data_IF_377602404308
#
_entry.id   IF_377602404308
#
_cell.length_a   1.000
_cell.length_b   1.000
_cell.length_c   1.000
_cell.angle_alpha   90.00
_cell.angle_beta   90.00
_cell.angle_gamma   90.00
#
_symmetry.space_group_name_H-M   'P 1'
#
loop_
_entity.id
_entity.type
_entity.pdbx_description
1 polymer ?
#
# COMPACT_ATOMS: atom_id res chain seq x y z
N UNK A 1 29.47 -3.21 10.66
CA UNK A 1 28.73 -2.42 11.36
C UNK A 1 29.16 -1.19 10.22
N UNK A 2 28.09 -0.75 9.81
CA UNK A 2 28.14 0.47 8.99
C UNK A 2 27.54 2.03 9.64
N UNK A 3 28.21 2.90 10.06
CA UNK A 3 28.08 4.08 10.75
C UNK A 3 27.39 4.82 9.83
N UNK A 4 25.87 5.34 10.15
CA UNK A 4 24.95 6.50 9.25
C UNK A 4 25.23 8.07 10.04
N UNK A 5 25.59 8.85 9.17
CA UNK A 5 26.05 10.12 9.30
C UNK A 5 24.35 10.59 9.31
N UNK A 6 24.20 11.60 9.70
CA UNK A 6 22.89 12.21 9.97
C UNK A 6 23.35 13.68 9.15
N UNK A 7 22.99 14.50 8.06
CA UNK A 7 23.24 15.62 7.77
C UNK A 7 22.69 16.69 8.69
N UNK A 8 24.05 17.32 9.49
CA UNK A 8 23.89 18.25 10.11
C UNK A 8 24.14 17.88 11.49
N UNK A 9 23.99 16.54 12.16
CA UNK A 9 24.45 16.35 13.27
C UNK A 9 25.00 14.69 13.80
N UNK A 10 26.28 14.06 14.00
CA UNK A 10 26.79 12.82 13.68
C UNK A 10 26.12 12.44 14.79
N UNK A 11 25.35 11.79 14.77
CA UNK A 11 24.70 10.63 15.67
C UNK A 11 24.91 9.47 14.91
N UNK A 12 26.03 8.34 15.81
CA UNK A 12 26.36 6.79 15.01
C UNK A 12 25.18 6.42 15.65
N UNK A 13 24.05 5.86 15.10
CA UNK A 13 23.11 4.53 15.18
C UNK A 13 23.82 3.27 14.60
N UNK A 14 24.41 2.21 15.50
CA UNK A 14 24.73 0.96 14.68
C UNK A 14 23.85 0.41 14.22
N UNK A 15 23.73 -0.33 12.99
CA UNK A 15 23.33 -1.37 12.24
C UNK A 15 23.78 -2.56 11.67
N UNK A 16 23.28 -3.52 11.69
CA UNK A 16 23.08 -4.93 11.03
C UNK A 16 23.31 -4.77 9.44
N UNK A 17 24.50 -5.40 8.62
CA UNK A 17 24.74 -5.33 7.36
C UNK A 17 23.25 -5.61 6.10
N UNK A 18 22.61 -6.75 7.38
CA UNK A 18 20.97 -7.15 6.68
C UNK A 18 20.60 -5.97 6.78
N UNK A 19 20.43 -5.22 7.22
CA UNK A 19 19.02 -3.91 7.88
C UNK A 19 19.52 -3.13 6.93
N UNK A 20 21.13 -2.75 6.42
CA UNK A 20 21.41 -1.49 5.55
C UNK A 20 20.82 -2.07 3.51
N UNK A 21 21.17 -3.21 3.51
CA UNK A 21 20.58 -3.88 1.98
C UNK A 21 19.49 -3.31 2.06
N UNK A 22 18.18 -3.86 3.17
CA UNK A 22 16.85 -3.62 2.82
C UNK A 22 16.33 -1.96 3.12
N UNK A 23 16.99 -1.30 3.48
CA UNK A 23 16.78 -0.32 3.75
C UNK A 23 16.74 0.91 2.26
N UNK A 24 17.93 0.33 1.38
CA UNK A 24 18.19 0.79 0.13
C UNK A 24 16.94 0.36 -1.18
N UNK A 25 15.91 -0.20 -0.79
CA UNK A 25 14.68 -0.49 -1.58
C UNK A 25 13.52 -1.08 -0.61
N UNK A 26 12.62 -0.41 -0.17
CA UNK A 26 11.61 -0.53 1.00
C UNK A 26 10.86 -1.02 0.31
N UNK A 27 10.45 -0.99 -1.35
CA UNK A 27 9.48 -2.05 -1.86
C UNK A 27 10.22 -2.68 -2.95
N UNK A 28 10.92 -3.41 -2.45
CA UNK A 28 11.68 -4.95 -2.95
C UNK A 28 10.57 -5.13 -3.87
N UNK A 29 9.98 -5.86 -2.66
CA UNK A 29 8.73 -6.88 -2.45
C UNK A 29 7.63 -7.01 -4.18
N UNK A 30 7.09 -5.13 -3.71
CA UNK A 30 6.44 -5.14 -4.69
C UNK A 30 6.48 -5.05 -5.98
N UNK A 31 7.80 -4.18 -6.01
CA UNK A 31 8.17 -4.12 -7.66
C UNK A 31 8.96 -5.24 -7.83
N UNK A 32 9.07 -6.41 -7.00
CA UNK A 32 9.06 -7.87 -7.75
C UNK A 32 8.28 -8.53 -8.61
N UNK A 33 6.84 -8.15 -7.58
CA UNK A 33 6.07 -8.66 -8.62
C UNK A 33 4.94 -8.13 -9.92
N UNK A 34 5.40 -7.19 -9.24
CA UNK A 34 4.91 -6.10 -10.58
C UNK A 34 5.60 -6.33 -11.99
N UNK A 35 7.04 -6.65 -11.43
CA UNK A 35 7.76 -7.07 -12.91
C UNK A 35 7.72 -8.47 -13.18
N UNK A 36 7.10 -8.80 -12.56
CA UNK A 36 6.68 -10.66 -12.59
C UNK A 36 5.53 -10.62 -13.25
N UNK A 37 4.40 -10.01 -13.27
CA UNK A 37 2.73 -9.95 -13.67
C UNK A 37 3.05 -8.68 -14.77
N UNK A 38 4.20 -8.44 -15.46
CA UNK A 38 4.79 -7.34 -16.44
C UNK A 38 3.98 -6.14 -16.44
N UNK A 39 3.50 -5.96 -15.40
CA UNK A 39 3.07 -4.27 -14.96
C UNK A 39 4.09 -3.38 -14.44
N UNK A 40 5.35 -3.64 -15.12
CA UNK A 40 6.55 -3.12 -15.18
C UNK A 40 7.60 -3.50 -15.65
N UNK A 41 8.29 -3.33 -17.06
CA UNK A 41 9.34 -3.42 -17.21
C UNK A 41 10.79 -4.36 -16.68
N UNK A 42 10.94 -5.19 -16.67
CA UNK A 42 12.30 -6.00 -16.22
C UNK A 42 13.49 -5.13 -16.35
N UNK A 43 14.45 -4.39 -15.95
CA UNK A 43 15.67 -4.56 -16.45
C UNK A 43 16.47 -5.66 -16.48
N UNK A 44 16.32 -5.89 -17.45
CA UNK A 44 17.42 -6.58 -18.32
C UNK A 44 18.90 -6.72 -18.60
N UNK A 45 19.14 -5.51 -19.19
CA UNK A 45 20.08 -4.44 -19.47
C UNK A 45 21.10 -4.73 -17.93
N UNK A 46 20.68 -4.68 -17.32
CA UNK A 46 21.66 -5.06 -15.78
C UNK A 46 22.35 -6.53 -15.35
N UNK A 47 22.09 -7.41 -16.55
CA UNK A 47 22.38 -8.68 -17.27
C UNK A 47 23.03 -8.98 -17.85
N UNK A 48 22.88 -8.13 -18.87
CA UNK A 48 23.25 -8.59 -20.25
C UNK A 48 24.82 -7.42 -20.79
N UNK A 49 25.39 -7.69 -21.74
CA UNK A 49 26.38 -6.94 -22.13
C UNK A 49 25.80 -5.93 -23.17
N UNK A 50 27.06 -4.94 -23.26
CA UNK A 50 26.46 -3.52 -24.09
C UNK A 50 26.03 -4.12 -24.99
N UNK A 51 26.49 -4.88 -26.06
CA UNK A 51 25.21 -5.27 -27.41
C UNK A 51 24.04 -5.74 -27.15
N UNK A 52 23.68 -6.67 -26.28
CA UNK A 52 22.31 -6.58 -26.21
C UNK A 52 21.42 -5.94 -25.68
N UNK A 53 21.78 -4.93 -25.14
CA UNK A 53 20.87 -4.08 -24.32
C UNK A 53 19.65 -3.79 -25.12
N UNK A 54 19.38 -3.71 -26.68
CA UNK A 54 18.54 -3.33 -27.07
C UNK A 54 17.41 -3.93 -27.28
N UNK A 55 17.84 -5.82 -27.58
CA UNK A 55 17.32 -6.72 -27.29
C UNK A 55 16.87 -7.63 -26.06
N UNK A 56 17.28 -6.96 -25.08
CA UNK A 56 16.79 -7.47 -23.69
C UNK A 56 15.67 -6.26 -23.20
N UNK A 57 15.49 -4.78 -23.95
CA UNK A 57 14.64 -3.90 -23.47
C UNK A 57 13.12 -4.98 -24.48
N UNK A 58 13.89 -5.00 -25.83
CA UNK A 58 12.44 -5.42 -26.52
C UNK A 58 12.04 -7.05 -26.08
N UNK A 59 12.86 -7.45 -25.28
CA UNK A 59 12.30 -8.63 -25.09
C UNK A 59 11.22 -8.04 -23.80
N UNK A 60 12.00 -7.38 -22.73
CA UNK A 60 11.21 -6.95 -21.44
C UNK A 60 9.60 -6.26 -21.71
N UNK A 61 9.68 -5.28 -23.07
CA UNK A 61 8.51 -5.08 -23.72
C UNK A 61 7.82 -6.06 -23.89
N UNK A 62 7.67 -6.82 -24.94
CA UNK A 62 6.99 -7.70 -25.67
C UNK A 62 6.60 -8.61 -24.42
N UNK A 63 7.19 -9.04 -23.09
CA UNK A 63 6.96 -9.92 -21.80
C UNK A 63 5.80 -9.23 -21.51
N UNK A 64 5.66 -7.55 -21.15
CA UNK A 64 4.82 -7.09 -21.04
C UNK A 64 3.74 -6.67 -21.97
N UNK A 65 3.56 -7.09 -23.21
CA UNK A 65 2.70 -6.91 -23.88
C UNK A 65 1.86 -8.76 -23.72
N UNK A 66 2.72 -9.19 -23.74
CA UNK A 66 2.29 -10.80 -23.78
C UNK A 66 1.69 -11.12 -22.17
N UNK A 67 1.76 -10.04 -21.17
CA UNK A 67 0.87 -10.13 -19.85
C UNK A 67 -0.13 -9.33 -19.94
N UNK A 68 -0.33 -8.49 -20.57
CA UNK A 68 -1.90 -7.75 -21.08
C UNK A 68 -2.80 -7.91 -22.03
N UNK A 69 -1.70 -9.10 -23.01
CA UNK A 69 -2.93 -9.72 -23.68
C UNK A 69 -3.44 -10.58 -23.17
N UNK A 70 -2.32 -11.27 -22.27
CA UNK A 70 -3.05 -12.50 -21.58
C UNK A 70 -4.40 -12.22 -20.54
N UNK A 71 -4.28 -11.13 -20.16
CA UNK A 71 -5.18 -10.89 -18.96
C UNK A 71 -6.58 -10.12 -20.24
N UNK A 72 -6.44 -9.47 -21.12
CA UNK A 72 -7.37 -8.24 -22.09
C UNK A 72 -7.86 -9.99 -22.68
N UNK A 73 -7.59 -11.26 -22.63
CA UNK A 73 -8.04 -12.22 -23.94
C UNK A 73 -8.95 -12.93 -22.73
N UNK A 74 -8.92 -13.21 -21.36
CA UNK A 74 -9.92 -13.56 -20.66
C UNK A 74 -10.98 -12.65 -20.64
N UNK A 75 -10.88 -11.35 -20.23
CA UNK A 75 -11.87 -10.10 -20.02
C UNK A 75 -12.81 -10.55 -21.12
N UNK A 76 -12.04 -10.41 -22.91
CA UNK A 76 -13.05 -10.69 -23.92
C UNK A 76 -13.80 -11.91 -23.83
N UNK A 77 -13.34 -12.81 -23.33
CA UNK A 77 -13.81 -14.14 -23.09
C UNK A 77 -15.10 -14.17 -22.55
N UNK A 78 -15.09 -13.75 -21.25
CA UNK A 78 -15.98 -13.50 -20.14
C UNK A 78 -17.22 -12.65 -20.57
N UNK A 79 -16.74 -11.02 -21.20
CA UNK A 79 -17.84 -10.18 -22.14
C UNK A 79 -18.42 -11.08 -22.84
N UNK A 80 -17.87 -11.64 -23.69
CA UNK A 80 -19.14 -12.88 -24.73
C UNK A 80 -19.73 -13.75 -23.47
N UNK A 81 -19.15 -14.09 -22.97
CA UNK A 81 -19.81 -15.59 -22.43
C UNK A 81 -21.03 -14.39 -21.21
N UNK A 82 -21.12 -13.76 -20.60
CA UNK A 82 -22.27 -12.77 -20.47
C UNK A 82 -22.42 -12.09 -21.67
N UNK A 83 -22.37 -11.34 -22.56
CA UNK A 83 -23.77 -11.18 -23.74
C UNK A 83 -24.44 -12.72 -24.16
N UNK A 84 -23.71 -13.63 -24.01
CA UNK A 84 -24.41 -14.65 -24.57
C UNK A 84 -25.41 -15.42 -23.35
N UNK A 85 -25.11 -15.24 -22.16
CA UNK A 85 -26.19 -15.90 -21.16
C UNK A 85 -27.04 -14.80 -21.19
N UNK A 86 -26.85 -13.90 -21.26
CA UNK A 86 -27.92 -12.54 -21.26
C UNK A 86 -29.26 -12.27 -22.75
N UNK A 87 -28.80 -13.58 -23.21
CA UNK A 87 -29.74 -14.14 -24.30
C UNK A 87 -30.58 -15.63 -23.91
N UNK A 88 -30.00 -16.59 -23.15
CA UNK A 88 -30.71 -17.48 -23.05
C UNK A 88 -30.33 -18.04 -22.00
N UNK A 89 -29.44 -17.56 -21.01
CA UNK A 89 -29.18 -18.06 -19.77
C UNK A 89 -30.36 -17.79 -18.33
N UNK A 90 -30.03 -18.37 -16.96
CA UNK A 90 -30.80 -18.17 -16.20
C UNK A 90 -30.22 -16.97 -15.48
N UNK A 91 -30.63 -15.95 -14.61
CA UNK A 91 -30.38 -14.97 -13.95
C UNK A 91 -28.63 -15.31 -13.09
N UNK A 92 -28.82 -16.13 -12.60
CA UNK A 92 -27.64 -16.73 -11.99
C UNK A 92 -26.64 -17.02 -12.36
N UNK A 93 -26.56 -17.46 -13.89
CA UNK A 93 -25.49 -17.91 -14.77
C UNK A 93 -25.02 -16.42 -15.50
N UNK A 94 -25.76 -15.58 -15.51
CA UNK A 94 -25.51 -14.41 -15.93
C UNK A 94 -24.91 -13.55 -14.81
N UNK A 95 -24.93 -13.75 -13.60
CA UNK A 95 -24.54 -12.68 -12.43
C UNK A 95 -22.90 -13.76 -12.15
N UNK A 96 -22.95 -14.66 -12.53
CA UNK A 96 -21.69 -15.70 -12.29
C UNK A 96 -20.65 -14.97 -13.67
N UNK A 97 -20.73 -15.02 -15.03
CA UNK A 97 -20.72 -14.33 -15.85
C UNK A 97 -19.84 -13.21 -15.76
N UNK A 98 -21.04 -12.11 -15.42
CA UNK A 98 -20.49 -10.82 -14.95
C UNK A 98 -20.27 -10.66 -14.32
N UNK A 99 -19.76 -11.52 -13.13
CA UNK A 99 -18.88 -11.48 -11.77
C UNK A 99 -17.16 -11.35 -12.05
N UNK A 100 -17.69 -12.51 -12.65
CA UNK A 100 -15.85 -12.90 -13.63
C UNK A 100 -15.59 -12.04 -14.76
N UNK A 101 -15.91 -10.93 -15.34
CA UNK A 101 -16.09 -10.31 -16.63
C UNK A 101 -15.61 -8.64 -16.07
N UNK A 102 -16.38 -8.47 -14.65
CA UNK A 102 -15.68 -7.49 -14.68
C UNK A 102 -14.22 -7.58 -13.81
N UNK A 103 -14.44 -8.55 -12.91
CA UNK A 103 -12.77 -8.83 -12.49
C UNK A 103 -11.92 -8.96 -13.20
N UNK A 104 -11.83 -9.52 -14.34
CA UNK A 104 -11.20 -9.85 -15.60
C UNK A 104 -10.77 -8.29 -16.65
N UNK A 105 -11.58 -7.92 -16.41
CA UNK A 105 -11.67 -6.20 -17.17
C UNK A 105 -11.02 -5.36 -16.11
N UNK A 106 -10.94 -5.26 -14.63
CA UNK A 106 -10.02 -4.98 -14.07
C UNK A 106 -8.87 -4.81 -13.89
N UNK A 107 -8.48 -6.41 -14.00
CA UNK A 107 -7.17 -6.92 -14.22
C UNK A 107 -6.35 -5.82 -15.24
N UNK A 108 -6.94 -6.58 -16.37
CA UNK A 108 -6.86 -5.69 -18.08
C UNK A 108 -6.56 -4.30 -17.36
N UNK A 109 -7.50 -3.36 -17.12
CA UNK A 109 -7.10 -1.97 -16.79
C UNK A 109 -6.09 -1.51 -15.68
N UNK A 110 -6.02 -2.42 -14.92
CA UNK A 110 -4.64 -2.53 -13.80
C UNK A 110 -3.14 -2.35 -14.70
N UNK A 111 -3.26 -4.20 -15.50
CA UNK A 111 -1.82 -4.23 -16.25
C UNK A 111 -1.53 -3.09 -16.98
N UNK A 112 -2.63 -2.47 -18.24
CA UNK A 112 -2.31 -1.06 -18.68
C UNK A 112 -2.14 0.32 -17.96
N UNK A 113 -2.75 0.32 -17.28
CA UNK A 113 -3.08 1.32 -16.13
C UNK A 113 -1.71 1.58 -15.68
N UNK A 114 -0.56 0.45 -15.17
CA UNK A 114 0.70 0.42 -14.32
C UNK A 114 1.62 0.60 -15.46
N UNK A 115 1.38 -0.14 -16.80
CA UNK A 115 2.32 -0.07 -17.65
C UNK A 115 1.82 1.81 -18.12
N UNK A 116 1.46 2.40 -18.23
CA UNK A 116 1.50 3.39 -18.63
C UNK A 116 1.94 4.34 -17.54
N UNK A 117 1.55 4.51 -16.21
CA UNK A 117 2.20 5.63 -15.36
C UNK A 117 3.63 4.76 -14.85
N UNK A 118 4.25 3.98 -15.32
CA UNK A 118 5.43 2.94 -14.88
C UNK A 118 6.84 4.18 -14.27
N UNK A 119 6.46 5.13 -15.33
CA UNK A 119 8.05 6.16 -15.19
C UNK A 119 7.17 6.94 -13.92
N UNK A 120 6.15 7.33 -13.84
CA UNK A 120 6.07 7.94 -12.63
C UNK A 120 5.95 7.25 -11.09
N UNK A 121 5.28 5.96 -11.11
CA UNK A 121 5.68 5.23 -10.14
C UNK A 121 6.80 5.23 -9.79
N UNK A 122 7.78 4.67 -10.73
CA UNK A 122 9.71 4.59 -10.11
C UNK A 122 9.98 5.66 -10.06
N UNK A 123 9.72 6.71 -10.35
CA UNK A 123 10.07 8.06 -9.75
C UNK A 123 9.54 8.51 -8.41
N UNK A 124 8.26 8.09 -7.90
CA UNK A 124 7.74 8.20 -6.74
C UNK A 124 8.03 7.83 -5.63
N UNK A 125 8.72 5.83 -6.08
CA UNK A 125 8.78 5.23 -5.09
C UNK A 125 10.10 5.60 -4.86
N UNK A 126 11.60 5.73 -5.87
CA UNK A 126 12.56 6.20 -5.54
C UNK A 126 13.16 7.58 -4.64
N UNK A 127 11.85 8.47 -5.03
CA UNK A 127 11.77 9.96 -4.14
C UNK A 127 11.62 9.20 -2.68
N UNK A 128 10.83 8.42 -1.97
CA UNK A 128 10.73 7.92 -1.00
C UNK A 128 12.00 7.41 -0.49
N UNK A 129 12.43 6.15 -1.29
CA UNK A 129 14.02 5.48 -0.98
C UNK A 129 14.99 6.44 -0.74
N UNK A 130 14.97 7.39 -1.51
CA UNK A 130 15.81 8.34 -1.00
C UNK A 130 15.92 9.16 0.24
N UNK A 131 14.71 9.96 0.19
CA UNK A 131 13.98 11.22 1.34
C UNK A 131 13.79 10.58 2.58
N UNK A 132 13.17 9.94 2.66
CA UNK A 132 13.17 8.96 3.50
C UNK A 132 14.14 9.10 5.18
N UNK A 133 13.48 9.23 6.43
CA UNK A 133 14.01 9.24 7.22
C UNK A 133 13.95 8.02 8.04
N UNK A 134 15.16 7.76 8.68
CA UNK A 134 15.50 6.42 9.99
C UNK A 134 14.99 6.43 10.69
N UNK A 135 15.37 8.24 11.00
CA UNK A 135 15.24 8.17 12.68
C UNK A 135 14.43 9.34 13.18
N UNK A 136 13.52 9.48 14.40
CA UNK A 136 13.53 11.07 14.81
C UNK A 136 14.81 11.38 15.20
N UNK A 137 14.38 12.89 15.64
CA UNK A 137 15.63 14.07 16.69
C UNK A 137 15.85 13.18 17.65
N UNK A 138 17.40 13.74 18.04
CA UNK A 138 17.34 13.08 19.08
C UNK A 138 16.48 13.91 20.35
N UNK A 139 16.36 13.48 21.19
CA UNK A 139 15.74 13.91 22.35
C UNK A 139 15.16 12.90 23.51
N UNK A 140 14.02 13.31 24.62
CA UNK A 140 13.54 12.51 25.47
C UNK A 140 12.91 11.29 24.29
N UNK A 141 12.36 11.19 23.82
CA UNK A 141 11.55 9.95 22.84
C UNK A 141 12.73 9.73 21.46
N UNK A 142 13.26 8.34 21.03
CA UNK A 142 13.54 8.23 20.03
C UNK A 142 12.85 7.19 18.95
N UNK A 143 12.23 7.04 17.68
CA UNK A 143 12.10 6.26 17.10
C UNK A 143 12.39 5.86 15.81
N UNK A 144 11.94 4.80 15.68
CA UNK A 144 12.81 4.07 13.95
C UNK A 144 11.97 4.03 12.99
N UNK A 145 11.81 4.31 11.84
CA UNK A 145 10.96 3.54 11.04
C UNK A 145 11.06 1.95 10.69
N UNK A 146 11.93 1.44 11.59
CA UNK A 146 12.23 -0.23 11.27
C UNK A 146 10.99 -0.92 11.15
N UNK A 147 9.85 -0.58 12.21
CA UNK A 147 8.60 -1.05 12.69
C UNK A 147 7.80 -0.90 11.55
N UNK A 148 7.73 0.12 10.62
CA UNK A 148 6.54 0.51 9.98
C UNK A 148 6.90 -0.38 8.55
N UNK A 149 8.67 -0.66 7.95
CA UNK A 149 8.98 -1.66 7.12
C UNK A 149 8.65 -2.85 7.28
N UNK A 150 9.05 -3.65 8.85
CA UNK A 150 8.85 -4.97 8.92
C UNK A 150 6.67 -5.24 8.72
N UNK A 151 6.27 -3.62 9.20
CA UNK A 151 4.83 -4.35 9.10
C UNK A 151 4.20 -4.15 7.64
N UNK A 152 4.90 -3.18 7.03
CA UNK A 152 4.59 -2.84 5.48
C UNK A 152 5.14 -4.52 4.54
N UNK A 153 5.80 -4.96 5.15
CA UNK A 153 6.52 -6.32 4.15
C UNK A 153 5.68 -7.83 5.12
N UNK A 154 5.16 -7.61 6.08
CA UNK A 154 4.10 -8.53 6.51
C UNK A 154 3.05 -8.52 5.67
N UNK A 155 2.65 -7.71 5.80
CA UNK A 155 0.86 -7.35 5.72
C UNK A 155 1.03 -7.66 3.89
N UNK A 156 1.97 -7.22 3.20
CA UNK A 156 2.45 -7.64 1.69
C UNK A 156 2.40 -8.89 1.50
N UNK A 157 3.52 -9.78 2.06
CA UNK A 157 3.35 -11.28 2.00
C UNK A 157 2.00 -12.14 2.55
N UNK A 158 1.20 -11.50 3.57
CA UNK A 158 0.21 -12.18 4.13
C UNK A 158 -1.01 -12.02 3.30
N UNK A 159 -1.09 -10.92 2.48
CA UNK A 159 -1.94 -10.66 1.65
C UNK A 159 -1.96 -11.49 0.28
N UNK A 160 -0.54 -11.40 -0.18
CA UNK A 160 -0.63 -11.97 -1.70
C UNK A 160 -0.71 -13.72 -1.12
N UNK A 161 -0.12 -14.06 0.07
CA UNK A 161 -1.04 -15.64 0.18
C UNK A 161 -1.97 -15.92 0.26
N UNK A 162 -2.78 -14.90 0.48
CA UNK A 162 -4.25 -15.03 0.79
C UNK A 162 -4.68 -14.95 -0.41
N UNK A 163 -4.37 -14.14 -1.60
CA UNK A 163 -4.34 -14.43 -2.77
C UNK A 163 -4.61 -15.61 -3.72
N UNK A 164 -2.90 -15.80 -3.27
CA UNK A 164 -2.92 -17.36 -4.08
C UNK A 164 -3.32 -18.62 -3.55
N UNK A 165 -3.93 -18.42 -2.44
CA UNK A 165 -4.71 -19.61 -1.96
C UNK A 165 -6.18 -19.47 -2.37
N UNK A 166 -6.37 -18.40 -3.26
CA UNK A 166 -7.90 -18.88 -3.61
C UNK A 166 -7.74 -18.49 -5.09
N UNK A 167 -6.55 -18.27 -5.69
CA UNK A 167 -6.36 -18.92 -6.92
C UNK A 167 -6.05 -20.74 -7.27
N UNK A 168 -5.32 -20.86 -6.12
CA UNK A 168 -4.88 -22.72 -5.89
C UNK A 168 -5.68 -23.20 -6.04
N UNK A 169 -7.33 -23.09 -4.83
CA UNK A 169 -8.06 -23.27 -4.55
C UNK A 169 -9.18 -23.60 -5.69
N UNK A 170 -9.23 -22.71 -6.94
CA UNK A 170 -9.84 -22.38 -7.96
C UNK A 170 -8.91 -23.49 -8.89
N UNK A 171 -8.02 -23.00 -9.59
CA UNK A 171 -7.02 -23.76 -10.53
C UNK A 171 -7.39 -25.88 -9.94
N UNK A 172 -7.34 -26.19 -8.43
CA UNK A 172 -7.61 -27.58 -8.32
C UNK A 172 -8.75 -27.70 -8.15
N UNK A 173 -10.02 -27.28 -7.89
CA UNK A 173 -11.17 -27.66 -8.54
C UNK A 173 -11.30 -28.92 -8.98
N UNK A 174 -11.32 -28.45 -10.06
CA UNK A 174 -11.83 -29.46 -11.11
C UNK A 174 -10.98 -30.89 -11.13
N UNK A 175 -9.65 -30.77 -10.90
CA UNK A 175 -8.95 -31.85 -10.80
C UNK A 175 -8.86 -32.48 -8.96
N UNK A 176 -9.87 -32.43 -8.49
CA UNK A 176 -10.17 -32.88 -7.03
C UNK A 176 -11.39 -33.47 -7.31
N UNK A 177 -12.15 -32.86 -8.41
CA UNK A 177 -13.52 -33.48 -8.27
C UNK A 177 -13.47 -34.51 -9.13
N UNK A 178 -12.08 -34.47 -10.02
CA UNK A 178 -12.52 -35.78 -11.24
C UNK A 178 -13.51 -35.51 -12.58
N UNK A 179 -13.45 -34.31 -12.23
CA UNK A 179 -14.22 -33.74 -13.21
C UNK A 179 -13.81 -33.26 -14.68
N UNK A 180 -14.06 -33.92 -15.85
CA UNK A 180 -13.63 -33.54 -17.10
C UNK A 180 -13.75 -32.12 -17.50
N UNK A 181 -13.58 -31.06 -16.48
CA UNK A 181 -14.37 -29.81 -16.76
C UNK A 181 -13.04 -28.44 -16.71
N UNK A 182 -13.43 -27.32 -17.45
CA UNK A 182 -12.42 -26.43 -17.19
C UNK A 182 -12.61 -25.17 -15.83
N UNK A 183 -11.47 -24.78 -15.12
CA UNK A 183 -11.48 -23.91 -13.99
C UNK A 183 -12.65 -22.67 -14.25
N UNK A 184 -12.30 -22.45 -15.25
CA UNK A 184 -13.00 -21.27 -15.99
C UNK A 184 -14.46 -21.76 -17.01
N UNK A 185 -15.32 -21.39 -16.50
CA UNK A 185 -16.31 -21.34 -17.53
C UNK A 185 -16.41 -20.24 -18.64
N UNK A 186 -16.16 -20.14 -19.58
CA UNK A 186 -16.04 -18.95 -20.31
C UNK A 186 -16.42 -19.65 -22.14
N UNK A 187 -16.87 -18.51 -22.81
CA UNK A 187 -16.99 -19.01 -24.38
C UNK A 187 -15.83 -19.38 -24.91
N UNK A 188 -15.73 -19.97 -25.81
CA UNK A 188 -14.19 -20.19 -26.82
C UNK A 188 -14.80 -20.38 -28.31
N UNK A 189 -14.40 -20.03 -29.00
CA UNK A 189 -14.75 -20.25 -30.71
C UNK A 189 -15.01 -22.01 -31.38
N UNK A 190 -14.41 -22.51 -30.43
CA UNK A 190 -13.79 -23.74 -30.24
C UNK A 190 -14.67 -25.01 -29.19
N UNK A 191 -14.46 -26.15 -29.67
CA UNK A 191 -14.52 -27.32 -28.44
C UNK A 191 -13.56 -27.23 -27.35
N UNK A 192 -13.29 -26.41 -26.08
CA UNK A 192 -12.26 -26.86 -25.79
C UNK A 192 -11.83 -28.37 -24.48
N UNK A 193 -13.46 -29.25 -24.58
CA UNK A 193 -13.28 -30.72 -24.38
C UNK A 193 -12.38 -31.31 -25.30
N UNK A 194 -11.76 -31.15 -26.06
CA UNK A 194 -11.72 -32.11 -26.96
C UNK A 194 -9.76 -32.25 -26.72
N UNK A 195 -9.31 -33.98 -26.43
CA UNK A 195 -8.13 -34.47 -26.08
C UNK A 195 -6.96 -32.99 -26.80
N UNK A 196 -6.14 -33.14 -25.68
CA UNK A 196 -4.76 -32.28 -25.73
C UNK A 196 -5.46 -30.40 -26.43
N UNK A 197 -6.49 -30.12 -27.04
CA UNK A 197 -7.36 -28.90 -26.29
C UNK A 197 -7.58 -28.50 -25.07
N UNK A 198 -7.92 -29.13 -24.14
CA UNK A 198 -8.31 -29.33 -23.11
C UNK A 198 -7.16 -29.15 -21.93
N UNK A 199 -6.17 -29.60 -22.29
CA UNK A 199 -4.82 -29.86 -21.32
C UNK A 199 -4.33 -28.33 -21.60
N UNK A 200 -3.97 -27.72 -22.94
CA UNK A 200 -3.98 -26.28 -22.92
C UNK A 200 -5.02 -25.32 -22.67
N UNK A 201 -5.56 -25.41 -22.92
CA UNK A 201 -6.57 -24.43 -22.96
C UNK A 201 -6.72 -24.55 -21.10
N UNK A 202 -6.82 -25.45 -20.41
CA UNK A 202 -6.59 -25.47 -19.05
C UNK A 202 -5.48 -25.31 -18.37
N UNK A 203 -4.04 -25.01 -18.74
CA UNK A 203 -2.87 -24.75 -18.61
C UNK A 203 -2.64 -22.72 -18.62
N UNK A 204 -3.31 -22.27 -20.01
CA UNK A 204 -3.82 -21.44 -20.03
C UNK A 204 -4.61 -20.41 -19.13
N UNK A 205 -5.50 -21.17 -19.19
CA UNK A 205 -6.67 -20.48 -17.75
C UNK A 205 -5.91 -20.29 -16.45
N UNK A 206 -5.39 -21.39 -16.34
CA UNK A 206 -4.59 -21.33 -14.55
C UNK A 206 -3.25 -19.92 -14.46
N UNK A 207 -2.50 -20.53 -15.88
CA UNK A 207 -1.97 -19.30 -16.00
C UNK A 207 -2.28 -17.70 -15.95
N UNK A 208 -3.27 -17.51 -16.48
CA UNK A 208 -3.98 -16.09 -16.44
C UNK A 208 -4.72 -16.03 -15.18
N UNK A 209 -5.33 -17.17 -14.28
CA UNK A 209 -5.55 -16.94 -13.21
C UNK A 209 -4.26 -16.52 -12.05
N UNK A 210 -3.63 -16.96 -12.15
CA UNK A 210 -2.12 -17.29 -11.26
C UNK A 210 -2.11 -15.29 -11.83
N UNK A 211 -1.85 -14.85 -12.88
CA UNK A 211 -1.81 -13.53 -13.19
C UNK A 211 -2.35 -12.66 -12.82
N UNK A 212 -3.83 -13.05 -12.92
CA UNK A 212 -4.65 -11.84 -12.44
C UNK A 212 -4.31 -11.85 -10.59
N UNK A 213 -3.89 -13.07 -9.81
CA UNK A 213 -3.61 -12.95 -8.82
C UNK A 213 -2.95 -12.31 -8.09
N UNK A 214 -1.97 -12.40 -8.46
CA UNK A 214 -0.89 -11.53 -8.67
C UNK A 214 -1.40 -10.32 -8.94
N UNK A 215 -1.75 -9.38 -9.66
CA UNK A 215 -2.42 -8.15 -10.27
C UNK A 215 -2.93 -7.72 -9.07
N UNK A 216 -4.22 -8.51 -8.28
CA UNK A 216 -4.85 -8.48 -7.51
C UNK A 216 -4.41 -7.79 -6.16
N UNK A 217 -3.52 -9.30 -5.75
CA UNK A 217 -2.89 -8.50 -4.55
C UNK A 217 -1.66 -8.08 -4.26
N UNK A 218 -0.40 -7.56 -5.39
CA UNK A 218 -0.05 -6.50 -5.37
C UNK A 218 -0.69 -5.09 -5.37
N UNK A 219 -1.56 -5.17 -5.76
CA UNK A 219 -2.08 -3.34 -6.50
C UNK A 219 -2.36 -2.91 -5.23
N UNK A 220 -3.10 -3.46 -4.70
CA UNK A 220 -3.51 -3.47 -2.83
C UNK A 220 -2.31 -3.50 -2.07
N UNK A 221 -1.63 -4.25 -1.88
CA UNK A 221 -0.23 -4.30 -0.99
C UNK A 221 0.76 -3.21 -1.07
N UNK A 222 0.53 -2.73 -2.78
CA UNK A 222 1.38 -1.27 -2.91
C UNK A 222 0.97 -0.37 -2.44
N UNK A 223 -0.15 0.07 -2.10
CA UNK A 223 -0.95 1.10 -1.92
C UNK A 223 -1.07 1.19 -0.17
N UNK A 224 -1.25 0.01 0.57
CA UNK A 224 -1.36 -0.33 2.05
C UNK A 224 0.42 -0.07 2.05
N UNK A 225 1.41 -0.90 1.47
CA UNK A 225 2.47 -0.45 1.95
C UNK A 225 3.44 1.15 1.73
N UNK A 226 2.90 1.80 0.94
CA UNK A 226 3.26 2.99 0.40
C UNK A 226 2.32 4.38 1.75
N UNK A 227 1.45 3.57 2.18
CA UNK A 227 1.03 4.40 3.63
C UNK A 227 1.81 4.52 4.43
N UNK A 228 1.64 2.64 5.14
CA UNK A 228 2.09 2.50 6.09
C UNK A 228 3.81 3.17 6.38
N UNK A 229 4.23 3.04 5.28
CA UNK A 229 6.01 3.77 5.22
C UNK A 229 5.67 5.49 5.56
N UNK A 230 4.98 6.13 4.29
CA UNK A 230 4.18 7.38 5.29
C UNK A 230 3.89 7.25 6.76
N UNK A 231 2.85 6.69 7.07
CA UNK A 231 2.47 6.64 8.32
C UNK A 231 3.91 6.60 9.69
N UNK A 232 5.22 5.68 9.33
CA UNK A 232 6.03 5.64 9.83
C UNK A 232 7.05 7.07 9.85
N UNK A 233 6.93 7.76 8.77
CA UNK A 233 7.84 9.04 8.38
C UNK A 233 6.67 10.27 9.23
N UNK A 234 5.65 10.10 9.40
CA UNK A 234 5.04 10.99 10.23
C UNK A 234 5.12 10.93 11.70
N UNK A 235 4.87 9.55 11.76
CA UNK A 235 5.39 9.25 13.87
C UNK A 235 6.90 9.96 13.77
N UNK A 236 7.82 9.64 12.84
CA UNK A 236 9.14 10.22 12.98
C UNK A 236 8.97 12.24 12.86
N UNK A 237 8.32 12.27 11.85
CA UNK A 237 8.26 13.49 12.14
C UNK A 237 7.30 14.39 13.65
N UNK A 238 6.63 13.73 14.08
CA UNK A 238 5.65 13.90 15.27
C UNK A 238 6.52 13.89 16.34
N UNK A 239 7.61 13.15 16.80
CA UNK A 239 8.72 12.76 17.79
C UNK A 239 9.76 14.10 17.48
N UNK A 240 10.12 14.09 16.25
CA UNK A 240 11.13 15.15 15.89
C UNK A 240 10.84 16.61 16.73
N UNK A 241 9.69 16.70 16.16
CA UNK A 241 8.77 18.23 16.86
C UNK A 241 8.63 17.54 18.38
N UNK A 242 8.40 17.57 18.78
CA UNK A 242 8.26 17.11 20.38
C UNK A 242 9.54 17.32 20.80
N UNK A 243 10.49 16.56 20.38
CA UNK A 243 12.30 16.65 20.70
C UNK A 243 12.65 18.19 20.67
N UNK A 244 12.39 18.65 19.75
CA UNK A 244 12.93 20.33 18.85
C UNK A 244 13.40 20.58 19.87
N UNK A 245 13.25 21.32 21.11
CA UNK A 245 14.08 21.89 21.95
C UNK A 245 14.70 21.80 22.63
N UNK A 246 14.98 19.88 23.41
CA UNK A 246 16.08 18.97 23.66
C UNK A 246 17.17 18.65 22.30
N UNK A 247 16.63 18.80 21.12
CA UNK A 247 17.74 18.47 20.11
C UNK A 247 18.44 19.68 19.51
N UNK A 248 17.70 20.46 19.84
CA UNK A 248 18.59 22.12 19.89
C UNK A 248 19.48 21.93 21.14
N UNK A 249 18.95 21.88 22.41
CA UNK A 249 19.94 22.08 23.71
C UNK A 249 21.01 21.52 23.39
N UNK A 250 20.87 19.96 23.01
CA UNK A 250 22.41 19.02 23.01
C UNK A 250 23.43 19.10 21.67
N UNK A 251 22.72 20.23 21.04
CA UNK A 251 23.33 20.98 19.68
C UNK A 251 24.26 21.76 19.94
N UNK A 252 23.50 22.26 21.36
CA UNK A 252 24.03 23.70 21.92
C UNK A 252 25.22 23.50 23.04
N UNK A 253 25.03 22.00 23.39
CA UNK A 253 26.59 21.56 23.87
C UNK A 253 26.12 21.07 25.68
N UNK A 254 24.56 21.37 25.70
CA UNK A 254 23.99 20.82 27.38
C UNK A 254 24.36 19.59 27.21
N UNK A 255 24.43 19.06 28.57
CA UNK A 255 24.72 17.67 28.84
C UNK A 255 23.76 16.44 28.71
N UNK A 256 24.14 15.59 28.33
CA UNK A 256 23.63 14.18 27.94
C UNK A 256 22.69 13.72 29.30
N UNK A 257 23.61 13.48 30.33
CA UNK A 257 23.05 12.89 31.77
C UNK A 257 21.86 13.93 32.20
N UNK A 258 21.81 15.06 32.11
CA UNK A 258 20.51 15.59 32.54
C UNK A 258 18.88 15.19 31.72
N UNK A 259 19.27 15.06 30.02
CA UNK A 259 18.05 14.41 29.39
C UNK A 259 17.88 13.08 29.35
N UNK A 260 18.94 12.05 29.94
CA UNK A 260 19.15 11.16 30.19
C UNK A 260 18.11 10.70 31.69
N UNK A 261 18.43 11.56 32.62
CA UNK A 261 17.72 12.03 34.13
C UNK A 261 15.77 12.09 33.57
N UNK A 262 15.36 13.20 33.19
CA UNK A 262 14.26 13.99 32.17
C UNK A 262 13.87 12.53 31.48
N UNK A 263 14.71 11.59 30.65
CA UNK A 263 13.86 10.45 29.78
C UNK A 263 13.86 9.37 30.74
N UNK A 264 14.47 8.92 32.06
CA UNK A 264 14.48 8.12 32.93
C UNK A 264 13.01 8.21 34.16
N UNK A 265 12.99 9.49 34.16
CA UNK A 265 11.27 10.23 34.97
C UNK A 265 10.29 10.17 34.43
N UNK A 266 10.18 10.16 32.92
CA UNK A 266 9.23 10.31 31.83
C UNK A 266 8.89 9.30 31.43
N UNK A 267 9.41 7.81 31.14
CA UNK A 267 9.47 6.76 31.35
C UNK A 267 9.33 6.02 32.15
N UNK A 268 8.43 6.35 33.39
CA UNK A 268 8.48 5.86 34.65
C UNK A 268 6.84 6.09 34.72
N UNK A 269 6.68 7.50 34.26
CA UNK A 269 5.09 7.74 34.85
C UNK A 269 3.78 7.79 33.42
N UNK A 270 4.34 7.33 32.28
CA UNK A 270 3.57 7.32 31.09
C UNK A 270 3.27 6.04 29.95
N UNK A 271 2.97 5.25 30.13
CA UNK A 271 3.08 3.77 28.98
C UNK A 271 2.48 4.77 27.93
N UNK A 272 1.00 5.92 28.04
CA UNK A 272 0.33 6.31 26.74
C UNK A 272 1.30 7.20 26.24
N UNK A 273 2.31 7.41 26.49
CA UNK A 273 3.20 8.37 25.20
C UNK A 273 4.28 7.34 24.24
N UNK A 274 4.27 6.58 24.53
CA UNK A 274 4.84 5.34 24.05
C UNK A 274 3.83 4.62 22.73
N UNK A 275 3.03 4.48 23.32
CA UNK A 275 1.39 3.90 22.34
C UNK A 275 1.12 5.09 21.56
N UNK A 276 1.47 6.09 21.14
CA UNK A 276 1.45 7.02 20.13
C UNK A 276 2.26 6.90 18.92
N UNK A 277 3.12 6.42 18.66
CA UNK A 277 3.82 5.52 17.69
C UNK A 277 3.91 4.38 17.36
N UNK A 278 2.47 3.89 16.72
CA UNK A 278 2.14 2.87 16.85
C UNK A 278 2.78 2.20 15.15
N UNK A 279 3.10 2.83 14.31
CA UNK A 279 4.21 2.77 13.49
C UNK A 279 5.61 2.78 13.62
N UNK A 280 6.30 3.01 14.48
CA UNK A 280 7.88 3.39 14.86
C UNK A 280 8.38 2.98 16.13
N UNK A 281 8.00 1.78 16.44
CA UNK A 281 7.83 1.37 17.87
C UNK A 281 9.30 0.93 18.66
N UNK A 282 10.50 1.06 17.78
CA UNK A 282 11.44 0.97 17.66
C UNK A 282 12.14 1.53 19.19
N UNK A 283 11.46 1.71 20.65
CA UNK A 283 12.72 2.48 21.74
C UNK A 283 14.17 2.29 21.71
N UNK A 284 14.88 3.21 21.20
CA UNK A 284 16.23 2.97 22.04
C UNK A 284 16.46 3.23 23.20
N UNK A 285 16.20 2.93 24.15
CA UNK A 285 16.52 3.34 25.36
C UNK A 285 18.15 3.36 26.03
N UNK A 286 18.71 2.90 25.03
CA UNK A 286 19.84 3.37 25.32
C UNK A 286 20.22 4.56 24.95
N UNK A 287 20.72 5.73 25.56
CA UNK A 287 21.69 6.41 25.31
C UNK A 287 22.83 6.92 25.08
N UNK A 288 23.65 5.26 25.37
CA UNK A 288 24.69 4.84 24.77
C UNK A 288 24.97 5.14 23.35
N UNK A 289 23.66 4.97 22.89
CA UNK A 289 23.76 5.36 21.44
C UNK A 289 24.25 6.81 20.71
N UNK A 290 23.79 7.51 21.51
CA UNK A 290 24.22 9.06 21.20
C UNK A 290 25.62 9.50 21.25
N UNK A 291 26.61 8.72 20.90
CA UNK A 291 27.76 9.39 21.23
C UNK A 291 27.79 10.82 20.79
N UNK A 292 27.77 12.00 21.36
CA UNK A 292 28.58 13.20 20.86
C UNK A 292 29.59 13.25 20.19
N UNK A 293 30.35 13.52 19.16
CA UNK A 293 31.68 14.22 18.86
C UNK A 293 32.19 15.21 19.20
N UNK A 294 32.85 14.80 20.28
CA UNK A 294 33.84 15.92 21.25
C UNK A 294 34.32 17.40 20.83
N UNK A 295 34.47 16.89 19.35
CA UNK A 295 35.28 18.31 18.25
C UNK A 295 34.24 18.77 17.63
N UNK A 296 32.99 18.78 17.96
CA UNK A 296 31.69 19.65 17.14
C UNK A 296 32.16 21.30 17.54
N UNK A 297 32.05 22.28 16.51
CA UNK A 297 31.95 23.48 17.29
C UNK A 297 30.36 24.01 18.04
N UNK A 298 30.46 23.80 19.10
CA UNK A 298 29.02 24.54 19.68
C UNK A 298 28.08 25.57 18.87
N UNK A 299 27.17 24.94 18.67
CA UNK A 299 25.91 26.04 17.96
C UNK A 299 25.60 27.25 19.28
N UNK A 300 25.09 28.50 18.97
CA UNK A 300 24.32 28.75 19.30
C UNK A 300 22.92 28.63 19.67
N UNK A 301 22.30 28.14 20.75
CA UNK A 301 20.95 27.76 20.72
C UNK A 301 20.10 28.45 19.73
N UNK A 302 20.05 29.67 19.20
CA UNK A 302 19.33 30.06 17.95
C UNK A 302 19.19 29.42 17.18
N UNK A 303 20.40 29.20 16.69
CA UNK A 303 21.04 28.63 15.41
C UNK A 303 20.59 26.97 15.29
N UNK A 304 20.95 26.55 16.62
CA UNK A 304 20.00 25.48 16.59
C UNK A 304 19.16 24.77 16.34
N UNK A 305 18.18 25.86 17.04
CA UNK A 305 16.94 25.80 17.50
C UNK A 305 15.93 26.12 15.69
N UNK A 306 16.65 26.81 14.95
CA UNK A 306 16.09 27.27 13.41
C UNK A 306 16.52 25.91 12.69
N UNK A 307 17.71 25.40 12.66
CA UNK A 307 18.10 24.30 12.24
C UNK A 307 17.43 22.71 12.39
N UNK A 308 16.99 22.89 13.88
CA UNK A 308 15.91 21.68 13.41
C UNK A 308 14.91 22.02 13.38
N UNK A 309 14.29 23.25 13.69
CA UNK A 309 12.63 23.93 13.17
C UNK A 309 13.09 23.29 11.44
N UNK A 310 13.95 24.34 10.69
CA UNK A 310 14.29 24.00 9.08
C UNK A 310 14.12 22.08 8.63
N UNK A 311 14.79 21.19 9.34
CA UNK A 311 14.88 20.05 9.24
C UNK A 311 13.52 19.44 9.57
N UNK A 312 12.26 19.49 10.58
CA UNK A 312 11.33 19.15 10.12
C UNK A 312 10.09 19.67 9.58
N UNK A 313 10.49 21.16 9.40
CA UNK A 313 9.78 21.45 7.87
C UNK A 313 9.79 20.92 6.21
N UNK A 314 11.26 20.57 6.27
CA UNK A 314 11.59 20.07 5.07
C UNK A 314 11.22 18.60 5.05
N UNK A 315 10.52 17.91 6.35
CA UNK A 315 10.53 16.66 6.11
C UNK A 315 8.80 16.16 6.14
N UNK A 316 8.24 17.59 6.24
CA UNK A 316 6.70 17.40 6.57
C UNK A 316 6.16 18.31 4.54
N UNK A 317 7.36 19.00 4.67
CA UNK A 317 6.91 19.50 2.73
C UNK A 317 7.56 18.51 2.02
N UNK A 318 7.89 17.57 2.27
CA UNK A 318 8.66 15.84 1.50
C UNK A 318 7.10 15.25 1.85
N UNK A 319 6.48 14.87 3.00
CA UNK A 319 5.50 13.94 3.57
C UNK A 319 4.14 14.83 2.32
N UNK A 320 3.94 16.18 2.23
CA UNK A 320 2.92 16.46 1.89
C UNK A 320 3.15 16.35 0.69
N UNK A 321 3.84 16.58 0.10
CA UNK A 321 4.63 16.21 -1.75
C UNK A 321 4.30 14.71 -2.11
N UNK A 322 4.66 13.72 -1.09
CA UNK A 322 4.79 12.53 -1.63
C UNK A 322 2.83 12.09 -1.28
N UNK A 323 2.31 12.65 -0.39
CA UNK A 323 0.97 12.53 -0.58
C UNK A 323 0.23 12.89 -1.58
N UNK A 324 0.36 14.06 -2.14
CA UNK A 324 -0.21 14.54 -3.33
C UNK A 324 0.70 13.29 -4.35
N UNK A 325 1.49 13.43 -4.48
CA UNK A 325 1.97 12.31 -5.44
C UNK A 325 1.24 11.14 -5.23
N UNK A 326 1.18 10.60 -4.28
CA UNK A 326 0.44 9.41 -3.93
C UNK A 326 -1.10 9.43 -4.53
N UNK A 327 -1.92 10.63 -4.33
CA UNK A 327 -3.08 10.69 -4.77
C UNK A 327 -2.77 11.06 -5.94
N UNK A 328 -2.38 11.29 -7.02
CA UNK A 328 -2.07 11.48 -8.52
C UNK A 328 -1.90 10.30 -9.02
N UNK A 329 -1.29 9.29 -8.07
CA UNK A 329 -1.24 7.57 -8.71
C UNK A 329 -2.20 6.73 -8.25
N UNK A 330 -2.43 7.37 -7.11
CA UNK A 330 -4.02 6.05 -7.06
C UNK A 330 -5.42 6.56 -6.89
N UNK A 331 -5.06 7.90 -7.44
CA UNK A 331 -6.95 8.25 -7.85
C UNK A 331 -7.52 7.68 -8.81
N UNK A 332 -7.19 7.62 -9.71
CA UNK A 332 -7.74 6.93 -11.07
C UNK A 332 -7.90 5.21 -10.53
N UNK A 333 -7.13 4.86 -9.71
CA UNK A 333 -7.10 3.13 -9.78
C UNK A 333 -8.10 3.06 -8.74
N UNK A 334 -8.04 4.26 -7.86
CA UNK A 334 -9.13 3.63 -6.67
C UNK A 334 -10.28 3.99 -6.80
N UNK A 335 -10.77 4.98 -7.97
CA UNK A 335 -11.82 4.72 -8.79
C UNK A 335 -12.57 3.83 -9.44
N UNK A 336 -11.65 2.72 -10.12
CA UNK A 336 -11.92 1.63 -11.11
C UNK A 336 -12.39 0.85 -10.21
N UNK A 337 -10.94 0.52 -8.93
CA UNK A 337 -10.84 -0.24 -7.78
C UNK A 337 -12.52 -0.03 -7.20
N UNK A 338 -12.85 0.81 -6.78
CA UNK A 338 -13.87 0.90 -5.70
C UNK A 338 -15.64 0.66 -6.98
N UNK A 339 -15.24 1.18 -7.82
CA UNK A 339 -16.78 0.26 -8.89
C UNK A 339 -16.71 -0.79 -8.59
N UNK A 340 -15.28 -1.31 -9.23
CA UNK A 340 -15.22 -2.95 -8.85
C UNK A 340 -15.80 -3.67 -7.90
N UNK A 341 -15.12 -3.05 -6.89
CA UNK A 341 -15.55 -3.77 -5.33
C UNK A 341 -17.22 -3.84 -5.17
N UNK A 342 -17.75 -2.57 -5.70
CA UNK A 342 -18.73 -2.62 -4.90
C UNK A 342 -19.77 -3.25 -6.18
N UNK A 343 -19.56 -3.55 -7.49
CA UNK A 343 -20.21 -4.12 -8.30
C UNK A 343 -20.49 -5.45 -8.06
N UNK A 344 -19.07 -6.29 -7.38
CA UNK A 344 -18.81 -7.55 -7.25
C UNK A 344 -19.26 -7.92 -5.99
N UNK A 345 -19.36 -6.90 -5.04
CA UNK A 345 -20.16 -7.26 -3.45
C UNK A 345 -21.79 -7.50 -3.47
N UNK A 346 -22.15 -6.68 -4.73
CA UNK A 346 -24.07 -7.24 -5.13
C UNK A 346 -23.96 -7.88 -5.61
N UNK A 347 -23.23 -8.47 -6.63
CA UNK A 347 -23.31 -9.96 -7.38
C UNK A 347 -23.03 -10.90 -6.12
N UNK A 348 -21.99 -10.93 -5.90
CA UNK A 348 -21.40 -12.14 -4.90
C UNK A 348 -22.77 -12.11 -3.62
N UNK A 349 -22.99 -11.21 -3.09
CA UNK A 349 -24.43 -11.34 -2.26
C UNK A 349 -25.76 -11.90 -2.77
N UNK A 350 -26.16 -11.35 -4.13
CA UNK A 350 -26.88 -12.13 -4.60
C UNK A 350 -27.00 -13.56 -5.29
N UNK A 351 -25.60 -13.79 -5.50
CA UNK A 351 -25.21 -15.56 -5.81
C UNK A 351 -25.62 -16.26 -4.78
N UNK A 352 -24.69 -15.76 -3.59
CA UNK A 352 -24.92 -16.42 -2.57
C UNK A 352 -26.59 -16.24 -1.46
N UNK A 353 -27.59 -15.76 -1.74
CA UNK A 353 -28.61 -16.16 -1.99
C UNK A 353 -29.22 -16.48 -2.60
N UNK A 354 -29.43 -16.60 -3.97
CA UNK A 354 -30.63 -17.24 -4.51
C UNK A 354 -29.85 -18.34 -5.63
N UNK A 355 -28.79 -18.75 -5.61
CA UNK A 355 -28.15 -19.93 -6.21
C UNK A 355 -27.98 -20.96 -5.34
N UNK A 356 -28.14 -22.47 -6.29
CA UNK A 356 -27.80 -23.25 -5.53
C UNK A 356 -27.25 -23.62 -4.42
N UNK A 357 -26.88 -24.28 -3.27
CA UNK A 357 -25.83 -24.50 -2.78
C UNK A 357 -25.59 -26.02 -2.67
N UNK A 358 -23.65 -25.72 -3.54
CA UNK A 358 -23.33 -27.15 -3.08
C UNK A 358 -22.02 -26.26 -2.42
N UNK A 359 -21.60 -27.23 -1.71
CA UNK A 359 -20.86 -27.37 -0.81
C UNK A 359 -19.35 -26.24 -1.03
N UNK A 360 -19.29 -26.84 -2.26
CA UNK A 360 -18.10 -26.52 -2.94
C UNK A 360 -17.59 -24.46 -3.57
N UNK A 361 -19.19 -24.68 -4.20
CA UNK A 361 -19.70 -23.28 -4.62
C UNK A 361 -19.57 -22.46 -3.05
N UNK A 362 -20.41 -22.98 -2.28
CA UNK A 362 -20.00 -21.92 -0.54
C UNK A 362 -19.11 -21.82 -0.51
N UNK A 363 -18.22 -22.63 -0.38
CA UNK A 363 -16.47 -21.61 0.34
C UNK A 363 -16.01 -20.92 -0.95
N UNK A 364 -16.12 -21.31 -2.19
CA UNK A 364 -15.28 -20.82 -2.87
C UNK A 364 -16.04 -18.86 -3.09
N UNK A 365 -17.68 -19.06 -2.98
CA UNK A 365 -18.12 -17.80 -2.70
C UNK A 365 -17.86 -16.73 -1.13
N UNK A 366 -18.01 -18.06 -0.35
CA UNK A 366 -17.38 -16.94 1.14
C UNK A 366 -16.12 -16.52 1.25
N UNK A 367 -14.49 -17.52 0.36
CA UNK A 367 -13.49 -17.07 0.37
C UNK A 367 -13.14 -15.70 -0.67
N UNK A 368 -14.30 -15.73 -2.05
CA UNK A 368 -14.55 -14.59 -2.80
C UNK A 368 -15.18 -12.95 -1.70
N UNK A 369 -15.97 -13.28 -1.05
CA UNK A 369 -16.43 -12.02 -0.29
C UNK A 369 -15.69 -11.49 0.89
N UNK A 370 -14.65 -12.82 1.32
CA UNK A 370 -13.84 -12.26 2.67
C UNK A 370 -12.51 -11.50 2.25
N UNK A 371 -12.22 -11.62 0.72
CA UNK A 371 -11.11 -11.22 -0.31
C UNK A 371 -11.56 -10.18 -0.49
N UNK A 372 -13.06 -9.97 -1.11
CA UNK A 372 -13.37 -8.32 -1.68
C UNK A 372 -13.48 -7.51 -0.40
N UNK A 373 -14.20 -8.39 0.88
CA UNK A 373 -14.41 -7.04 1.87
C UNK A 373 -13.47 -6.43 2.30
N UNK A 374 -12.14 -7.88 2.80
CA UNK A 374 -10.78 -7.54 3.49
C UNK A 374 -10.17 -6.15 2.30
N UNK A 375 -9.99 -6.49 1.12
CA UNK A 375 -9.60 -5.38 0.15
C UNK A 375 -10.29 -4.24 0.40
N UNK A 376 -11.40 -4.01 0.32
CA UNK A 376 -12.49 -2.62 0.58
C UNK A 376 -11.91 -2.05 1.72
N UNK A 377 -12.02 -2.93 2.90
CA UNK A 377 -11.07 -2.51 3.91
C UNK A 377 -10.00 -2.31 4.29
N UNK A 378 -8.83 -2.69 3.62
CA UNK A 378 -7.69 -1.82 3.22
C UNK A 378 -7.26 -0.72 2.99
N UNK A 379 -8.17 -0.24 1.64
CA UNK A 379 -8.24 0.91 1.05
C UNK A 379 -8.75 2.37 1.76
N UNK A 380 -9.93 1.65 2.20
CA UNK A 380 -10.60 2.76 3.23
C UNK A 380 -9.89 2.91 4.57
N UNK A 381 -9.36 2.00 5.30
CA UNK A 381 -9.04 2.09 6.28
C UNK A 381 -7.21 2.61 6.37
N UNK A 382 -6.37 2.57 5.61
CA UNK A 382 -5.45 2.93 5.49
C UNK A 382 -5.63 4.57 4.99
N UNK A 383 -6.84 4.87 3.67
CA UNK A 383 -6.93 5.89 3.47
C UNK A 383 -6.92 6.81 5.06
N UNK A 384 -7.84 6.27 5.86
CA UNK A 384 -8.11 7.41 6.84
C UNK A 384 -7.09 7.68 7.47
N UNK A 385 -6.38 6.17 8.31
CA UNK A 385 -5.23 6.56 8.79
C UNK A 385 -4.16 7.32 8.45
N UNK A 386 -4.28 7.72 7.11
CA UNK A 386 -3.43 8.48 6.32
C UNK A 386 -3.30 9.86 6.62
N UNK A 387 -4.68 10.13 6.91
CA UNK A 387 -5.47 11.37 7.04
C UNK A 387 -5.29 11.80 8.49
N UNK A 388 -5.77 11.27 9.75
CA UNK A 388 -5.69 11.35 10.49
C UNK A 388 -3.90 11.57 11.01
N UNK A 389 -3.00 10.64 10.23
CA UNK A 389 -1.45 11.12 11.03
C UNK A 389 -1.07 12.62 10.38
N UNK A 390 -1.47 12.95 9.21
CA UNK A 390 -1.22 13.90 8.33
C UNK A 390 -1.48 15.16 9.66
N UNK A 391 -2.34 15.28 10.03
CA UNK A 391 -3.08 15.99 11.07
C UNK A 391 -2.29 16.68 12.46
N UNK A 392 -1.54 15.32 13.06
CA UNK A 392 -1.15 15.16 14.22
C UNK A 392 0.23 16.02 14.25
N UNK A 393 0.81 16.84 13.21
CA UNK A 393 2.07 17.61 12.98
C UNK A 393 1.59 18.62 14.00
N UNK A 394 0.56 19.66 13.51
CA UNK A 394 0.19 20.54 14.31
C UNK A 394 0.44 20.21 16.13
N UNK A 395 -0.46 18.90 16.36
CA UNK A 395 -0.51 18.94 17.91
C UNK A 395 0.75 18.67 18.53
N UNK A 396 1.60 17.54 17.63
CA UNK A 396 2.78 17.79 18.00
C UNK A 396 3.84 18.86 18.45
N UNK A 397 3.70 19.89 18.09
CA UNK A 397 4.17 21.32 18.59
C UNK A 397 3.77 22.19 19.70
N UNK A 398 2.48 21.89 20.11
CA UNK A 398 1.64 22.15 21.18
C UNK A 398 2.29 21.36 22.36
N UNK A 399 2.82 20.26 21.97
CA UNK A 399 3.41 19.08 22.77
C UNK A 399 4.52 19.42 23.65
N UNK A 400 5.51 20.02 22.38
CA UNK A 400 6.78 20.32 22.50
C UNK A 400 7.04 21.92 23.52
N UNK A 401 7.93 21.81 24.34
CA UNK A 401 8.75 22.59 25.53
C UNK A 401 8.99 23.98 24.47
N UNK A 402 8.18 24.28 23.67
CA UNK A 402 9.29 25.60 22.90
C UNK A 402 8.77 26.73 23.23
N UNK A 403 8.26 26.93 23.93
CA UNK A 403 7.70 28.64 24.83
C UNK A 403 8.66 29.23 25.25
N UNK A 404 9.30 28.72 25.97
CA UNK A 404 10.55 29.33 26.98
C UNK A 404 11.55 30.28 25.23
N UNK A 405 11.63 29.81 24.78
CA UNK A 405 12.77 30.07 22.99
C UNK A 405 11.76 31.04 21.72
N UNK A 406 10.53 30.70 22.20
CA UNK A 406 9.24 31.13 20.73
C UNK A 406 9.74 32.68 20.33
N UNK A 407 10.46 33.39 20.98
CA UNK A 407 11.17 34.53 20.47
C UNK A 407 11.84 35.11 19.58
N UNK A 408 12.43 33.44 19.39
CA UNK A 408 13.73 33.28 18.21
C UNK A 408 13.19 32.93 17.27
N UNK A 409 12.05 32.63 17.27
CA UNK A 409 11.93 31.40 16.16
C UNK A 409 10.09 31.38 15.76
N UNK A 410 9.43 32.55 16.62
CA UNK A 410 8.30 33.09 16.62
C UNK A 410 7.12 32.83 15.01
N UNK A 411 7.89 33.15 14.22
CA UNK A 411 7.79 33.94 12.52
C UNK A 411 7.61 32.42 12.10
N UNK A 412 8.50 31.71 12.37
CA UNK A 412 8.84 30.21 11.81
C UNK A 412 7.66 29.24 11.75
N UNK A 413 7.48 29.34 13.54
CA UNK A 413 6.25 28.36 13.82
C UNK A 413 4.95 28.79 13.39
N UNK A 414 4.80 30.31 13.28
CA UNK A 414 3.46 30.44 12.32
C UNK A 414 3.46 29.83 11.12
N UNK A 415 4.20 30.03 10.83
CA UNK A 415 4.14 29.29 9.01
C UNK A 415 4.13 28.34 9.34
N UNK A 416 4.97 27.55 9.77
CA UNK A 416 4.82 26.09 9.87
C UNK A 416 3.29 25.35 10.36
N UNK A 417 2.57 26.16 11.43
CA UNK A 417 1.51 25.84 12.01
C UNK A 417 0.32 25.95 11.25
N UNK A 418 0.46 27.55 10.13
CA UNK A 418 -0.29 27.38 9.04
C UNK A 418 -0.25 26.14 7.81
N UNK A 419 0.57 25.66 7.57
CA UNK A 419 0.59 24.51 7.09
C UNK A 419 0.48 23.17 7.43
N UNK A 420 0.65 22.75 8.76
CA UNK A 420 -0.24 21.52 9.31
C UNK A 420 -1.46 21.43 9.00
N UNK A 421 -2.40 22.38 9.14
CA UNK A 421 -3.78 22.91 8.89
C UNK A 421 -4.20 21.85 7.46
N UNK A 422 -3.32 21.74 6.64
CA UNK A 422 -3.91 20.86 5.29
C UNK A 422 -3.39 19.28 6.00
N UNK A 423 -4.85 19.50 5.32
CA UNK A 423 -5.84 17.64 5.57
C UNK A 423 -5.02 16.95 4.43
N UNK A 424 -4.54 15.87 4.52
CA UNK A 424 -4.06 15.04 3.68
C UNK A 424 -5.28 14.20 3.00
N UNK A 425 -5.47 13.65 1.68
CA UNK A 425 -6.96 13.10 1.44
C UNK A 425 -7.09 11.98 0.38
N UNK A 426 -6.78 10.91 0.27
CA UNK A 426 -7.11 9.81 -0.45
C UNK A 426 -8.26 9.66 -1.04
N UNK A 427 -8.49 10.08 -2.46
CA UNK A 427 -9.94 10.33 -2.80
C UNK A 427 -10.11 8.86 -4.11
N UNK A 428 -11.13 8.40 -4.50
CA UNK A 428 -10.91 7.43 -5.79
C UNK A 428 -11.96 8.63 -6.73
N UNK A 429 -11.27 8.71 -7.93
CA UNK A 429 -11.66 9.86 -9.14
C UNK A 429 -12.04 11.38 -8.63
N UNK A 430 -11.52 11.83 -7.65
CA UNK A 430 -12.30 13.06 -6.82
C UNK A 430 -13.50 13.09 -6.01
N UNK A 431 -14.17 12.22 -6.73
CA UNK A 431 -15.72 12.11 -6.48
C UNK A 431 -15.90 11.78 -5.21
N UNK A 432 -15.14 10.78 -4.28
CA UNK A 432 -15.44 10.23 -2.59
C UNK A 432 -13.93 9.99 -2.26
N UNK A 433 -13.91 10.12 -0.66
CA UNK A 433 -12.84 10.17 -0.12
C UNK A 433 -12.97 8.42 0.14
N UNK A 434 -11.35 7.85 -0.03
CA UNK A 434 -11.07 6.72 0.64
C UNK A 434 -11.13 6.48 1.82
N UNK A 435 -12.68 6.43 2.98
CA UNK A 435 -12.34 6.47 4.07
C UNK A 435 -13.29 5.40 4.85
N UNK A 436 -13.02 5.02 5.92
CA UNK A 436 -14.60 4.14 6.43
C UNK A 436 -16.33 4.71 6.70
N UNK A 437 -16.20 5.77 6.01
CA UNK A 437 -17.57 6.34 6.36
C UNK A 437 -17.82 5.32 4.44
N UNK A 438 -16.80 5.71 3.55
CA UNK A 438 -17.09 4.70 2.36
C UNK A 438 -17.70 3.63 2.36
N UNK A 439 -16.58 2.09 2.99
CA UNK A 439 -16.87 1.24 3.68
C UNK A 439 -18.42 0.97 3.91
N UNK A 440 -18.74 1.98 5.07
CA UNK A 440 -20.13 1.74 5.29
C UNK A 440 -21.33 1.90 4.18
N UNK A 441 -20.71 2.78 3.43
CA UNK A 441 -21.68 3.06 1.72
C UNK A 441 -21.84 2.24 1.30
N UNK A 442 -20.79 1.86 0.94
CA UNK A 442 -20.81 0.27 -0.45
C UNK A 442 -21.43 -0.73 0.35
N UNK A 443 -21.06 -1.31 1.78
CA UNK A 443 -21.77 -1.87 2.25
C UNK A 443 -23.59 -2.14 1.70
N UNK A 444 -23.94 -0.46 2.53
CA UNK A 444 -25.26 -0.51 2.54
C UNK A 444 -26.16 -0.38 1.09
N UNK A 445 -25.17 -0.11 0.00
CA UNK A 445 -25.26 -0.08 -1.28
C UNK A 445 -25.62 -1.15 -1.78
N UNK A 446 -24.88 -2.73 -1.20
CA UNK A 446 -24.42 -4.54 -1.27
C UNK A 446 -26.24 -4.72 -1.34
N UNK A 447 -26.38 -3.97 0.38
CA UNK A 447 -27.47 -4.69 0.36
C UNK A 447 -28.85 -3.96 -0.19
N UNK A 448 -28.74 -3.09 -0.81
CA UNK A 448 -29.98 -2.45 -1.05
C UNK A 448 -30.48 -3.13 -2.97
N UNK A 449 -28.76 -3.13 -3.27
CA UNK A 449 -28.66 -4.23 -4.70
C UNK A 449 -29.60 -5.20 -4.53
N UNK A 450 -29.20 -6.20 -3.29
CA UNK A 450 -29.89 -7.68 -3.45
C UNK A 450 -31.12 -7.67 -3.03
N UNK A 451 -31.86 -6.52 -2.29
CA UNK A 451 -33.51 -6.42 -2.07
C UNK A 451 -33.99 -6.09 -4.03
N UNK A 452 -33.34 -5.21 -4.52
CA UNK A 452 -33.58 -5.32 -5.61
C UNK A 452 -33.82 -6.41 -6.98
N UNK A 453 -32.62 -7.38 -6.96
CA UNK A 453 -32.30 -8.10 -7.42
C UNK A 453 -32.90 -9.46 -7.22
N UNK A 454 -33.61 -9.48 -5.78
CA UNK A 454 -34.62 -10.71 -5.12
C UNK A 454 -35.82 -10.74 -5.89
N UNK A 455 -36.33 -8.76 -5.76
CA UNK A 455 -37.89 -8.75 -6.65
C UNK A 455 -37.90 -8.78 -8.14
N UNK A 456 -36.62 -8.66 -8.43
CA UNK A 456 -36.67 -9.02 -9.79
C UNK A 456 -36.82 -10.48 -10.00
N UNK A 457 -36.05 -11.12 -9.79
CA UNK A 457 -36.08 -12.97 -9.61
C UNK A 457 -37.35 -13.57 -9.50
N UNK A 458 -38.03 -12.72 -8.44
CA UNK A 458 -39.41 -12.97 -7.73
C UNK A 458 -40.31 -13.12 -8.93
N UNK A 459 -40.09 -11.65 -9.92
CA UNK A 459 -41.07 -11.63 -11.07
C UNK A 459 -40.58 -12.41 -12.13
N UNK A 460 -39.64 -13.11 -12.27
CA UNK A 460 -39.44 -13.73 -13.20
C UNK A 460 -39.52 -15.23 -13.34
N UNK A 461 -40.61 -15.31 -12.00
CA UNK A 461 -40.88 -16.74 -11.40
C UNK A 461 -42.58 -16.69 -11.71
#
# INVERSE_FOLDING_TARGET
MSSIDFHGGSLKVFYSKKDHERRNNLFHLQLFFMKFVGQVPINLEKYVSKSWHEAAKRLARFYCAFSAVSTLHLSLLYIKTTYDMLQTGELEEITDALTMAIIYSFASFATCYWLWRTKSLRSFLADINVQHRHHSMAGLTFVSVHSSYNLAYKITLYWLRCCMVGVVSWALNPLLLGSYTLPLKCWYPFNPLQPVIYELTYATQVWCQFIMGCIFGNGSALFVSVIIIMLGQFDILYCSLKNLDYHAQLMSGEDLKYLAKLQSELLQGDDDELNQYVYSKEYLTNLKVFTTNKNRDKKSLPIALHESLVECVQLHQFLLKSCDTLEDLFNPYCLVKSLQITLQLCLLVFVGVAGESSTMRTINLVQYLALTLSELFMFTYFGELLRNHSIRAGEAFFRSQWWPHAHYIKRDIFMFLVNTKRVVKITAGKFYLMDIQRLRSVITQAFSFLTLLQKLAEKNK
#
